data_IF_278198147538
#
_entry.id   IF_278198147538
#
_cell.length_a   1.000
_cell.length_b   1.000
_cell.length_c   1.000
_cell.angle_alpha   90.00
_cell.angle_beta   90.00
_cell.angle_gamma   90.00
#
_symmetry.space_group_name_H-M   'P 1'
#
loop_
_entity.id
_entity.type
_entity.pdbx_description
1 polymer ?
#
# COMPACT_ATOMS: atom_id res chain seq x y z
N UNK A 1 6.34 -36.52 -12.12
CA UNK A 1 7.54 -35.61 -12.68
C UNK A 1 7.37 -34.67 -11.64
N UNK A 2 8.11 -34.29 -10.11
CA UNK A 2 7.66 -33.14 -9.27
C UNK A 2 9.27 -32.58 -9.45
N UNK A 3 8.86 -31.13 -9.71
CA UNK A 3 9.87 -30.39 -10.01
C UNK A 3 9.76 -28.96 -8.81
N UNK A 4 10.96 -29.47 -8.00
CA UNK A 4 11.74 -28.81 -6.51
C UNK A 4 11.93 -27.72 -7.26
N UNK A 5 10.89 -26.52 -7.11
CA UNK A 5 11.36 -25.26 -6.99
C UNK A 5 12.60 -25.15 -6.11
N UNK A 6 13.63 -24.54 -6.56
CA UNK A 6 14.72 -24.28 -5.64
C UNK A 6 13.90 -22.37 -5.47
N UNK A 7 14.09 -22.74 -3.91
CA UNK A 7 13.60 -21.57 -3.13
C UNK A 7 14.50 -20.47 -3.62
N UNK A 8 14.21 -19.33 -4.61
CA UNK A 8 14.62 -18.14 -4.36
C UNK A 8 15.41 -17.44 -3.24
N UNK A 9 16.50 -17.08 -2.76
CA UNK A 9 16.94 -16.47 -1.79
C UNK A 9 16.44 -14.88 -1.93
N UNK A 10 14.98 -14.45 -1.89
CA UNK A 10 14.89 -13.44 -1.92
C UNK A 10 15.28 -12.21 -0.37
N UNK A 11 15.78 -11.64 -1.19
CA UNK A 11 16.58 -10.26 -0.13
C UNK A 11 15.01 -10.19 0.38
N UNK A 12 15.48 -10.64 2.05
CA UNK A 12 15.11 -9.99 3.02
C UNK A 12 14.08 -8.59 3.04
N UNK A 13 12.90 -8.87 2.76
CA UNK A 13 11.76 -7.94 2.80
C UNK A 13 11.45 -7.39 4.38
N UNK A 14 11.94 -6.03 5.24
CA UNK A 14 11.55 -5.94 6.31
C UNK A 14 10.16 -4.76 5.97
N UNK A 15 9.33 -5.04 7.14
CA UNK A 15 8.06 -3.84 7.07
C UNK A 15 7.79 -3.29 8.26
N UNK A 16 8.31 -2.13 8.56
CA UNK A 16 7.98 -1.72 10.39
C UNK A 16 6.81 -1.00 9.98
N UNK A 17 6.02 -1.20 10.67
CA UNK A 17 4.44 0.14 10.79
C UNK A 17 4.85 0.67 12.21
N UNK A 18 4.78 2.10 11.88
CA UNK A 18 4.74 3.47 13.10
C UNK A 18 3.22 4.07 13.12
N UNK A 19 2.94 4.68 14.44
CA UNK A 19 1.93 5.48 14.29
C UNK A 19 1.39 6.06 12.82
N UNK A 20 2.42 6.88 12.09
CA UNK A 20 1.30 7.08 11.03
C UNK A 20 2.65 6.93 9.89
N UNK A 21 3.30 6.24 10.04
CA UNK A 21 4.25 5.63 8.84
C UNK A 21 4.55 4.15 8.16
N UNK A 22 4.98 3.97 6.95
CA UNK A 22 5.34 2.84 7.19
C UNK A 22 6.98 2.87 6.64
N UNK A 23 7.85 1.85 7.15
CA UNK A 23 9.04 2.13 6.90
C UNK A 23 9.46 0.53 5.98
N UNK A 24 10.05 0.39 4.72
CA UNK A 24 10.06 -0.80 3.71
C UNK A 24 11.35 -0.68 3.95
N UNK A 25 12.46 -1.77 4.02
CA UNK A 25 13.81 -1.39 3.82
C UNK A 25 14.62 -0.62 4.04
N UNK A 26 14.07 -0.02 5.08
CA UNK A 26 14.89 1.22 5.80
C UNK A 26 14.15 2.69 5.27
N UNK A 27 13.56 2.80 4.19
CA UNK A 27 12.86 3.74 3.63
C UNK A 27 11.54 4.21 4.19
N UNK A 28 11.15 5.10 4.95
CA UNK A 28 10.03 5.90 6.01
C UNK A 28 8.94 6.15 4.52
N UNK A 29 8.02 5.81 4.71
CA UNK A 29 6.53 6.26 3.95
C UNK A 29 5.94 6.58 4.86
N UNK A 30 5.13 8.00 4.46
CA UNK A 30 3.96 8.55 5.49
C UNK A 30 2.31 8.24 5.30
N UNK A 31 1.71 7.69 6.11
CA UNK A 31 0.78 7.75 5.31
C UNK A 31 -0.37 8.96 5.51
N UNK A 32 -1.24 9.56 4.48
CA UNK A 32 -1.38 8.38 3.40
C UNK A 32 -0.51 7.97 2.28
N UNK A 33 -0.42 6.91 2.02
CA UNK A 33 0.26 6.47 0.67
C UNK A 33 -0.72 6.34 -0.63
N UNK A 34 0.23 7.28 -0.97
CA UNK A 34 -0.30 7.05 -2.97
C UNK A 34 0.57 5.54 -3.32
N UNK A 35 -0.04 5.18 -4.53
CA UNK A 35 0.96 3.95 -5.66
C UNK A 35 2.24 4.76 -5.53
N UNK A 36 2.09 5.92 -5.79
CA UNK A 36 3.64 6.32 -6.54
C UNK A 36 4.68 6.42 -4.97
N UNK A 37 4.10 6.49 -4.04
CA UNK A 37 5.17 6.48 -2.41
C UNK A 37 5.76 4.87 -2.98
N UNK A 38 4.88 3.72 -2.88
CA UNK A 38 4.95 2.54 -3.05
C UNK A 38 5.95 1.96 -4.18
N UNK A 39 5.56 2.38 -5.55
CA UNK A 39 6.72 2.38 -6.54
C UNK A 39 8.16 2.82 -6.35
N UNK A 40 8.60 3.84 -5.72
CA UNK A 40 9.38 4.21 -5.62
C UNK A 40 10.45 3.32 -4.64
N UNK A 41 9.56 2.29 -3.44
CA UNK A 41 10.51 1.25 -2.96
C UNK A 41 10.32 0.12 -3.52
N UNK A 42 9.35 -0.46 -3.78
CA UNK A 42 9.05 -1.55 -4.65
C UNK A 42 9.43 -1.98 -5.92
N UNK A 43 9.56 -0.94 -6.58
CA UNK A 43 9.13 -0.82 -7.96
C UNK A 43 7.59 -0.89 -8.43
N UNK A 44 7.28 -1.61 -9.65
CA UNK A 44 6.11 -1.07 -10.36
C UNK A 44 5.60 -2.28 -10.09
N UNK A 45 4.29 -2.91 -9.66
CA UNK A 45 3.68 -4.25 -9.36
C UNK A 45 3.65 -4.88 -10.57
N UNK A 46 3.40 -6.44 -10.34
CA UNK A 46 3.21 -7.46 -11.30
C UNK A 46 2.49 -6.97 -11.98
N UNK A 47 1.41 -7.17 -10.87
CA UNK A 47 -0.02 -7.48 -11.71
C UNK A 47 -1.34 -5.99 -10.81
N UNK A 48 -2.48 -5.60 -11.81
CA UNK A 48 -3.31 -4.54 -11.07
C UNK A 48 -4.19 -5.04 -11.64
N UNK A 49 -4.95 -5.46 -10.18
CA UNK A 49 -6.82 -5.76 -10.21
C UNK A 49 -7.70 -5.13 -9.75
N UNK A 50 -8.50 -4.62 -11.12
CA UNK A 50 -9.59 -3.46 -10.47
C UNK A 50 -10.71 -4.37 -9.97
N UNK A 51 -11.47 -3.96 -9.69
CA UNK A 51 -13.21 -4.01 -8.96
C UNK A 51 -13.35 -2.89 -8.90
N UNK A 52 -14.71 -2.41 -9.95
CA UNK A 52 -15.10 -1.09 -10.01
C UNK A 52 -15.80 -0.80 -8.98
N UNK A 53 -16.38 0.75 -9.00
CA UNK A 53 -16.53 1.01 -7.70
C UNK A 53 -16.01 0.60 -6.22
N UNK A 54 -15.03 -0.49 -6.37
CA UNK A 54 -14.69 -0.90 -5.18
C UNK A 54 -13.34 -1.19 -4.16
N UNK A 55 -12.16 -1.29 -5.43
CA UNK A 55 -10.83 -1.23 -4.82
C UNK A 55 -10.33 -1.52 -6.60
N UNK A 56 -8.68 -1.11 -5.87
CA UNK A 56 -7.81 -1.25 -7.22
C UNK A 56 -6.60 -2.77 -5.96
N UNK A 57 -6.10 -3.09 -6.61
CA UNK A 57 -5.30 -4.43 -6.13
C UNK A 57 -3.89 -4.23 -6.93
N UNK A 58 -2.87 -4.08 -6.05
CA UNK A 58 -1.63 -3.75 -6.96
C UNK A 58 -0.72 -4.68 -6.40
N UNK A 59 -0.34 -6.28 -7.19
CA UNK A 59 -0.10 -7.32 -6.62
C UNK A 59 1.49 -7.31 -7.42
N UNK A 60 3.25 -7.72 -5.44
CA UNK A 60 3.79 -7.97 -5.76
C UNK A 60 4.51 -9.24 -5.49
N UNK A 61 4.10 -10.50 -6.82
CA UNK A 61 4.06 -11.59 -6.55
C UNK A 61 6.19 -12.25 -6.18
N UNK A 62 6.96 -11.65 -6.71
CA UNK A 62 8.31 -11.97 -6.16
C UNK A 62 8.69 -11.65 -4.78
N UNK A 63 7.78 -10.94 -3.70
CA UNK A 63 7.77 -10.31 -3.01
C UNK A 63 6.58 -10.94 -1.84
N UNK A 64 5.63 -11.26 -2.26
CA UNK A 64 4.30 -12.05 -1.78
C UNK A 64 3.43 -10.98 -1.22
N UNK A 65 3.39 -9.46 -1.76
CA UNK A 65 2.79 -8.36 -1.16
C UNK A 65 1.61 -8.13 -1.91
N UNK A 66 0.43 -7.42 -1.40
CA UNK A 66 -0.67 -7.29 -2.32
C UNK A 66 -1.06 -5.46 -1.41
N UNK A 67 -0.95 -4.38 -2.64
CA UNK A 67 -1.78 -3.13 -1.77
C UNK A 67 -2.83 -3.02 -2.36
N UNK A 68 -3.80 -2.80 -1.43
CA UNK A 68 -5.12 -2.36 -1.79
C UNK A 68 -5.50 -1.73 -1.35
N UNK A 69 -5.85 -0.14 -2.50
CA UNK A 69 -6.71 0.74 -2.45
C UNK A 69 -7.92 0.54 -2.60
N UNK A 70 -8.72 1.12 -2.01
CA UNK A 70 -10.12 0.59 -1.65
C UNK A 70 -11.11 1.90 -1.58
N UNK A 71 -11.96 2.19 -3.07
CA UNK A 71 -13.03 3.12 -2.92
C UNK A 71 -13.98 3.49 -2.08
N UNK A 72 -14.77 2.14 -1.95
CA UNK A 72 -15.24 2.57 -0.34
C UNK A 72 -15.30 3.22 0.86
N UNK A 73 -13.66 3.19 1.38
CA UNK A 73 -13.00 3.73 2.57
C UNK A 73 -13.30 4.97 1.95
N UNK A 74 -14.09 6.14 2.25
CA UNK A 74 -14.31 7.45 2.58
C UNK A 74 -12.97 7.60 3.99
N UNK A 75 -12.17 7.50 3.32
CA UNK A 75 -10.48 8.29 4.28
C UNK A 75 -11.24 9.81 4.58
N UNK A 76 -11.77 9.73 5.81
CA UNK A 76 -11.65 10.52 6.39
C UNK A 76 -10.22 11.64 6.83
N UNK A 77 -9.53 11.55 6.03
CA UNK A 77 -8.35 12.07 5.96
C UNK A 77 -8.84 13.91 5.19
N UNK A 78 -8.87 14.71 6.25
CA UNK A 78 -8.91 16.17 5.82
C UNK A 78 -10.23 16.57 5.38
N UNK A 79 -11.59 16.03 5.40
CA UNK A 79 -12.42 17.33 5.26
C UNK A 79 -13.18 17.23 6.28
N UNK A 80 -13.06 17.59 7.47
CA UNK A 80 -13.64 18.46 8.20
C UNK A 80 -12.70 19.84 7.91
N UNK A 81 -13.70 20.64 6.70
CA UNK A 81 -13.43 22.52 6.70
C UNK A 81 -14.79 22.21 7.45
N UNK A 82 -14.16 22.88 8.91
CA UNK A 82 -14.47 23.96 9.03
C UNK A 82 -16.02 24.38 9.52
N UNK A 83 -16.63 23.15 10.04
CA UNK A 83 -18.37 23.12 10.51
C UNK A 83 -18.09 23.50 11.77
N UNK A 84 -17.00 24.19 12.68
CA UNK A 84 -17.31 24.72 14.05
C UNK A 84 -17.20 26.14 14.08
N UNK A 85 -18.07 26.96 13.50
CA UNK A 85 -18.46 28.55 13.37
C UNK A 85 -19.84 28.33 13.01
N UNK A 86 -20.88 28.61 13.97
CA UNK A 86 -21.76 28.89 13.77
C UNK A 86 -23.00 28.70 14.87
N UNK A 87 -22.62 29.06 16.10
CA UNK A 87 -23.75 29.63 17.24
C UNK A 87 -23.03 30.22 17.63
N UNK A 88 -23.47 31.48 17.09
CA UNK A 88 -24.01 33.45 17.67
C UNK A 88 -25.28 32.53 17.70
#
# INVERSE_FOLDING_TARGET
MFNLFKKATHEKLEINLHNNSMIINGTSLSFPLSLKDIEVVLGKPDQVVKRDNKFIKYIYDNIGIVFQHSFSIKNHLKNLKHTLMRNI
#
